data_IF_609839815654
#
_entry.id   IF_609839815654
#
_cell.length_a   1.000
_cell.length_b   1.000
_cell.length_c   1.000
_cell.angle_alpha   90.00
_cell.angle_beta   90.00
_cell.angle_gamma   90.00
#
_symmetry.space_group_name_H-M   'P 1'
#
loop_
_entity.id
_entity.type
_entity.pdbx_description
1 polymer ?
#
# COMPACT_ATOMS: atom_id res chain seq x y z
N UNK A 1 -9.07 17.41 -29.86
CA UNK A 1 -7.83 17.35 -29.44
C UNK A 1 -7.10 18.24 -27.98
N UNK A 2 -7.11 17.65 -26.80
CA UNK A 2 -7.30 17.98 -25.62
C UNK A 2 -6.43 16.69 -24.97
N UNK A 3 -5.07 16.14 -25.24
CA UNK A 3 -4.22 15.45 -24.84
C UNK A 3 -3.59 16.25 -23.61
N UNK A 4 -4.05 16.51 -22.36
CA UNK A 4 -3.65 17.23 -21.32
C UNK A 4 -2.59 16.49 -20.66
N UNK A 5 -1.18 16.99 -19.86
CA UNK A 5 -0.04 16.22 -19.71
C UNK A 5 -0.27 15.55 -18.96
N UNK A 6 0.48 14.38 -18.20
CA UNK A 6 -0.23 13.89 -17.18
C UNK A 6 0.54 15.02 -15.58
N UNK A 7 -0.60 15.20 -14.85
CA UNK A 7 0.34 16.24 -13.81
C UNK A 7 -0.20 15.52 -12.28
N UNK A 8 0.68 15.25 -10.96
CA UNK A 8 0.67 14.92 -9.75
C UNK A 8 -0.41 15.60 -9.35
N UNK A 9 -1.28 14.85 -8.06
CA UNK A 9 -2.08 15.65 -7.55
C UNK A 9 -1.92 15.07 -5.91
N UNK A 10 -1.90 16.02 -4.70
CA UNK A 10 -1.31 15.50 -3.55
C UNK A 10 -2.42 16.22 -3.16
N UNK A 11 -2.49 15.60 -1.75
CA UNK A 11 -3.83 15.65 -0.41
C UNK A 11 -3.19 16.22 0.50
N UNK A 12 -3.26 17.54 1.41
CA UNK A 12 -3.02 17.28 2.84
C UNK A 12 -4.92 17.82 3.88
N UNK A 13 -4.54 16.99 4.94
CA UNK A 13 -5.63 17.36 6.01
C UNK A 13 -4.95 17.79 7.57
N UNK A 14 -5.70 18.44 8.21
CA UNK A 14 -5.64 18.88 9.27
C UNK A 14 -5.72 17.58 10.66
N UNK A 15 -6.41 16.83 10.36
CA UNK A 15 -6.75 15.67 10.70
C UNK A 15 -5.39 14.44 10.40
N UNK A 16 -5.25 14.18 9.17
CA UNK A 16 -4.26 13.39 8.84
C UNK A 16 -4.18 14.04 7.46
N UNK A 17 -2.61 13.98 7.18
CA UNK A 17 -1.35 14.85 6.61
C UNK A 17 -1.45 13.55 5.38
N UNK A 18 -2.36 13.38 4.06
CA UNK A 18 -2.00 12.28 2.84
C UNK A 18 -1.14 12.80 2.23
N UNK A 19 -0.53 12.75 0.99
CA UNK A 19 -0.06 12.52 0.50
C UNK A 19 0.77 11.82 -0.76
N UNK A 20 0.21 11.61 -2.27
CA UNK A 20 0.07 11.29 -3.77
C UNK A 20 -0.77 10.56 -3.79
N UNK A 21 -1.75 10.95 -5.41
CA UNK A 21 -2.47 10.49 -6.30
C UNK A 21 -1.58 11.14 -7.65
N UNK A 22 -1.17 9.78 -8.21
CA UNK A 22 -0.77 10.33 -9.80
C UNK A 22 -1.85 9.01 -10.71
N UNK A 23 -2.47 9.74 -11.93
CA UNK A 23 -3.88 9.53 -12.71
C UNK A 23 -5.33 9.27 -12.34
N UNK A 24 -6.34 10.54 -12.55
CA UNK A 24 -7.67 9.70 -13.05
C UNK A 24 -8.72 9.99 -12.05
N UNK A 25 -8.15 9.86 -10.70
CA UNK A 25 -9.37 10.10 -9.54
C UNK A 25 -9.28 11.76 -9.30
N UNK A 26 -10.19 12.40 -10.34
CA UNK A 26 -11.37 13.47 -10.18
C UNK A 26 -12.07 12.98 -8.70
N UNK A 27 -11.22 13.13 -7.42
CA UNK A 27 -12.66 13.08 -6.37
C UNK A 27 -12.75 14.14 -6.30
N UNK A 28 -14.08 15.02 -7.06
CA UNK A 28 -14.82 15.76 -6.56
C UNK A 28 -14.56 16.53 -5.46
N UNK A 29 -14.53 17.79 -5.12
CA UNK A 29 -14.17 18.59 -4.01
C UNK A 29 -15.81 18.65 -2.87
N UNK A 30 -16.54 17.74 -2.95
CA UNK A 30 -17.63 17.90 -2.25
C UNK A 30 -18.02 17.08 -2.18
N UNK A 31 -18.76 15.58 -1.21
CA UNK A 31 -19.14 16.40 -0.06
C UNK A 31 -18.62 14.78 1.14
N UNK A 32 -18.37 15.71 2.09
CA UNK A 32 -18.15 14.48 3.36
C UNK A 32 -18.43 15.37 4.57
N UNK A 33 -19.38 15.33 5.71
CA UNK A 33 -19.76 16.38 6.45
C UNK A 33 -18.53 16.19 7.62
N UNK A 34 -17.35 16.85 7.70
CA UNK A 34 -16.65 16.36 8.28
C UNK A 34 -15.27 17.86 8.33
N UNK A 35 -14.98 18.71 9.51
CA UNK A 35 -13.82 19.55 9.79
C UNK A 35 -12.87 19.33 9.70
N UNK A 36 -12.36 18.64 8.61
CA UNK A 36 -11.30 18.44 8.13
C UNK A 36 -10.75 19.33 6.63
N UNK A 37 -10.08 20.34 7.44
CA UNK A 37 -9.33 21.89 6.19
C UNK A 37 -8.36 20.20 5.13
N UNK A 38 -8.85 20.29 3.90
CA UNK A 38 -8.41 19.77 2.87
C UNK A 38 -7.36 20.98 1.85
N UNK A 39 -6.37 20.77 1.63
CA UNK A 39 -5.56 21.34 0.71
C UNK A 39 -4.74 20.46 -0.33
N UNK A 40 -5.24 20.83 -1.64
CA UNK A 40 -4.97 20.48 -2.80
C UNK A 40 -3.20 21.00 -3.34
N UNK A 41 -2.69 20.19 -3.69
CA UNK A 41 -1.39 20.73 -4.91
C UNK A 41 -0.98 20.01 -5.97
N UNK A 42 -0.23 20.47 -6.73
CA UNK A 42 -0.32 20.03 -7.88
C UNK A 42 0.87 20.67 -8.52
N UNK A 43 1.19 20.19 -9.40
CA UNK A 43 2.84 19.84 -9.91
C UNK A 43 4.17 18.82 -9.43
N UNK A 44 5.23 19.40 -10.55
CA UNK A 44 6.64 18.22 -10.16
C UNK A 44 6.93 18.33 -8.71
N UNK A 45 7.20 19.37 -8.08
CA UNK A 45 7.68 19.47 -6.82
C UNK A 45 7.05 19.25 -5.95
N UNK A 46 7.09 17.66 -4.48
CA UNK A 46 6.06 17.98 -4.06
C UNK A 46 6.41 18.61 -2.36
N UNK A 47 7.30 19.06 -2.80
CA UNK A 47 7.63 20.12 -1.31
C UNK A 47 6.96 20.39 -0.32
N UNK A 48 5.84 21.40 -0.83
CA UNK A 48 5.19 22.11 -0.40
C UNK A 48 4.05 21.46 0.31
N UNK A 49 3.53 19.71 -0.45
CA UNK A 49 2.53 18.96 -0.08
C UNK A 49 3.35 17.96 1.09
N UNK A 50 4.76 18.13 1.19
CA UNK A 50 5.34 16.77 2.33
C UNK A 50 5.57 18.16 3.15
N UNK A 51 5.83 19.40 3.26
CA UNK A 51 5.94 20.15 4.44
C UNK A 51 4.70 19.63 5.78
N UNK A 52 5.58 19.40 6.81
CA UNK A 52 4.98 18.87 7.97
C UNK A 52 4.39 17.49 7.99
N UNK A 53 4.30 16.53 6.60
CA UNK A 53 3.51 15.68 6.68
C UNK A 53 3.73 14.64 7.85
N UNK A 54 3.31 14.07 8.18
CA UNK A 54 3.05 12.74 9.33
C UNK A 54 3.49 11.24 8.92
N UNK A 55 2.60 11.08 7.74
CA UNK A 55 2.20 10.09 6.57
C UNK A 55 2.53 10.47 5.41
N UNK A 56 3.44 9.67 4.80
CA UNK A 56 3.06 9.77 2.70
C UNK A 56 2.75 8.67 2.62
N UNK A 57 1.79 8.11 2.02
CA UNK A 57 1.08 7.78 1.19
C UNK A 57 1.56 7.38 -0.68
N UNK A 58 3.01 6.98 -0.71
CA UNK A 58 3.19 7.10 -2.50
C UNK A 58 2.63 6.01 -3.36
N UNK A 59 1.44 6.37 -4.29
CA UNK A 59 0.93 5.80 -5.27
C UNK A 59 1.40 6.37 -6.70
N UNK A 60 2.57 7.43 -6.43
CA UNK A 60 3.01 8.04 -7.69
C UNK A 60 3.37 6.84 -8.47
N UNK A 61 3.35 6.74 -9.89
CA UNK A 61 3.65 5.72 -10.84
C UNK A 61 2.87 5.01 -11.95
N UNK A 62 3.50 4.44 -13.05
CA UNK A 62 3.23 4.37 -14.38
C UNK A 62 2.40 2.96 -14.51
N UNK A 63 0.80 3.05 -14.68
CA UNK A 63 0.55 1.25 -14.73
C UNK A 63 0.71 0.65 -16.35
N UNK A 64 0.96 -0.57 -15.91
CA UNK A 64 1.45 -0.92 -17.57
C UNK A 64 0.59 -0.73 -18.23
N UNK A 65 1.29 -0.64 -19.78
CA UNK A 65 0.81 0.02 -20.69
C UNK A 65 1.12 -1.03 -21.63
N UNK A 66 -0.02 -1.08 -23.23
CA UNK A 66 0.35 -1.89 -24.02
C UNK A 66 1.94 -1.90 -25.03
N UNK A 67 2.67 -2.66 -24.99
CA UNK A 67 3.99 -2.27 -25.84
C UNK A 67 5.41 -2.08 -24.74
N UNK A 68 4.76 -2.16 -23.37
CA UNK A 68 6.38 -1.67 -22.00
C UNK A 68 5.76 -2.80 -21.52
N UNK A 69 7.46 -3.39 -21.34
CA UNK A 69 8.02 -4.73 -20.98
C UNK A 69 7.84 -5.01 -19.29
N UNK A 70 8.45 -5.72 -18.68
CA UNK A 70 8.57 -5.73 -17.51
C UNK A 70 9.57 -4.65 -16.86
N UNK A 71 10.67 -4.89 -17.30
CA UNK A 71 11.93 -4.01 -17.36
C UNK A 71 11.80 -2.08 -17.47
N UNK A 72 10.97 -1.84 -18.17
CA UNK A 72 10.94 -0.74 -18.63
C UNK A 72 9.78 -0.08 -17.38
N UNK A 73 8.90 -0.62 -16.86
CA UNK A 73 7.84 -0.30 -16.00
C UNK A 73 8.50 -0.32 -14.55
N UNK A 74 9.20 -1.18 -14.41
CA UNK A 74 10.19 -1.40 -13.11
C UNK A 74 10.82 0.17 -13.36
N UNK A 75 12.22 0.04 -14.14
CA UNK A 75 12.81 1.12 -14.00
C UNK A 75 12.24 2.59 -14.05
N UNK A 76 10.54 3.06 -15.09
CA UNK A 76 9.76 3.83 -14.65
C UNK A 76 9.83 4.27 -13.15
N UNK A 77 8.89 2.92 -12.43
CA UNK A 77 8.69 3.16 -11.08
C UNK A 77 9.29 3.70 -10.25
N UNK A 78 10.90 3.02 -10.08
CA UNK A 78 12.00 2.88 -9.76
C UNK A 78 12.74 4.30 -9.01
N UNK A 79 12.66 4.64 -10.57
CA UNK A 79 13.16 6.10 -10.49
C UNK A 79 12.59 7.00 -9.75
N UNK A 80 11.02 7.41 -9.89
CA UNK A 80 9.78 7.68 -9.29
C UNK A 80 9.75 7.43 -7.65
N UNK A 81 10.10 6.14 -7.44
CA UNK A 81 10.16 6.37 -5.99
C UNK A 81 11.49 6.91 -5.35
N UNK A 82 12.37 6.62 -6.14
CA UNK A 82 13.73 7.39 -5.44
C UNK A 82 13.68 8.60 -5.62
N UNK A 83 13.32 9.55 -6.18
CA UNK A 83 12.90 10.58 -6.45
C UNK A 83 12.22 11.36 -5.16
N UNK A 84 10.92 10.20 -5.16
CA UNK A 84 10.14 11.09 -4.15
C UNK A 84 11.04 10.62 -2.81
N UNK A 85 11.77 9.59 -2.33
CA UNK A 85 12.08 8.99 -1.35
C UNK A 85 13.46 9.98 -0.91
N UNK A 86 14.33 10.59 -1.77
CA UNK A 86 15.22 11.94 -1.97
C UNK A 86 14.45 13.16 -1.06
N UNK A 87 13.53 13.17 -1.64
CA UNK A 87 12.19 14.64 -1.48
C UNK A 87 11.51 14.47 0.23
N UNK A 88 11.37 12.81 0.66
CA UNK A 88 10.82 12.59 1.78
C UNK A 88 12.07 12.84 2.44
N UNK A 89 13.21 12.64 2.54
CA UNK A 89 14.64 12.66 3.17
C UNK A 89 14.53 14.19 3.74
N UNK A 90 14.50 14.74 3.31
CA UNK A 90 15.12 16.40 3.49
C UNK A 90 13.66 16.75 3.76
N UNK A 91 12.33 16.89 3.53
CA UNK A 91 11.59 17.53 3.78
C UNK A 91 10.80 17.32 4.58
N UNK A 92 10.52 15.38 5.17
CA UNK A 92 9.70 15.01 6.37
C UNK A 92 10.52 13.76 7.10
N UNK A 93 11.73 13.62 7.18
CA UNK A 93 12.57 12.49 7.19
C UNK A 93 11.56 11.66 8.59
N UNK A 94 10.94 12.17 9.33
CA UNK A 94 9.96 11.38 10.35
C UNK A 94 8.80 11.10 10.37
N UNK A 95 8.24 11.55 9.04
CA UNK A 95 7.47 10.96 8.36
C UNK A 95 7.13 9.33 8.51
N UNK A 96 6.05 8.84 8.46
CA UNK A 96 5.14 6.82 8.52
C UNK A 96 5.42 7.19 6.78
N UNK A 97 5.87 6.15 5.76
CA UNK A 97 5.75 6.36 4.87
C UNK A 97 5.23 4.57 3.99
N UNK A 98 4.09 5.01 3.52
CA UNK A 98 3.81 3.91 2.83
C UNK A 98 3.53 3.80 1.19
N UNK A 99 4.62 2.95 0.64
CA UNK A 99 4.85 2.79 -0.91
C UNK A 99 3.61 1.60 -1.45
N UNK A 100 3.21 2.18 -2.36
CA UNK A 100 1.82 1.42 -3.25
C UNK A 100 2.34 1.21 -4.13
N UNK A 101 3.05 2.48 -4.57
CA UNK A 101 3.97 1.67 -5.90
C UNK A 101 4.15 0.90 -6.77
N UNK A 102 4.07 -0.50 -7.83
CA UNK A 102 4.67 -1.69 -7.84
C UNK A 102 5.77 -1.32 -8.46
N UNK A 103 6.40 -2.43 -8.42
CA UNK A 103 6.18 -3.61 -7.55
C UNK A 103 7.31 -3.11 -6.11
N UNK A 104 5.47 -3.34 -4.92
CA UNK A 104 5.98 -3.40 -3.53
C UNK A 104 6.88 -4.15 -3.57
N UNK A 105 7.54 -5.07 -3.88
CA UNK A 105 8.80 -5.99 -3.21
C UNK A 105 9.79 -5.53 -3.85
N UNK A 106 10.01 -4.26 -4.48
CA UNK A 106 11.28 -4.03 -4.98
C UNK A 106 11.62 -2.71 -4.71
N UNK A 107 10.44 -1.55 -4.86
CA UNK A 107 9.97 -0.58 -4.76
C UNK A 107 10.27 0.02 -3.06
N UNK A 108 9.94 -0.73 -2.04
CA UNK A 108 10.11 -0.24 -0.51
C UNK A 108 11.86 -0.69 -0.39
N UNK A 109 12.90 -1.71 -0.79
CA UNK A 109 13.98 -1.26 -0.81
C UNK A 109 14.62 -0.37 -1.18
N UNK A 110 14.13 -0.27 -2.33
CA UNK A 110 14.76 1.00 -3.04
C UNK A 110 14.69 2.20 -2.34
N UNK A 111 13.47 2.67 -1.45
CA UNK A 111 12.88 3.84 -0.52
C UNK A 111 13.79 3.58 0.48
N UNK A 112 14.34 2.40 0.90
CA UNK A 112 15.22 2.26 2.63
C UNK A 112 16.32 2.58 1.92
N UNK A 113 17.15 2.09 0.90
CA UNK A 113 18.23 2.39 0.35
C UNK A 113 18.59 3.82 0.37
N UNK A 114 17.32 4.52 -0.02
CA UNK A 114 17.62 6.28 -0.39
C UNK A 114 17.93 6.59 0.92
N UNK A 115 16.12 6.34 1.73
CA UNK A 115 16.42 6.63 3.38
C UNK A 115 18.05 6.53 4.10
N UNK A 116 18.77 5.41 3.48
CA UNK A 116 19.83 4.87 4.45
C UNK A 116 21.02 5.93 3.72
N UNK A 117 21.76 6.22 2.90
CA UNK A 117 22.18 6.65 2.24
C UNK A 117 21.86 8.58 3.04
N UNK A 118 20.69 8.79 2.63
CA UNK A 118 20.37 10.39 3.63
C UNK A 118 20.82 9.75 5.08
N UNK A 119 21.09 8.86 5.83
CA UNK A 119 21.45 8.76 7.28
C UNK A 119 20.14 9.57 8.03
N UNK A 120 18.65 9.40 7.66
CA UNK A 120 17.28 9.12 7.94
C UNK A 120 16.18 8.36 8.03
N UNK A 121 16.80 6.92 7.70
CA UNK A 121 16.39 5.27 7.80
C UNK A 121 15.78 5.24 9.46
N UNK A 122 14.96 5.33 9.61
CA UNK A 122 14.05 4.52 10.83
C UNK A 122 13.06 3.47 9.96
N UNK A 123 13.38 2.14 10.00
CA UNK A 123 13.00 0.53 9.78
C UNK A 123 11.41 0.59 10.16
N UNK A 124 10.83 1.41 11.53
CA UNK A 124 9.46 1.28 11.67
C UNK A 124 8.73 2.19 10.97
N UNK A 125 9.23 3.32 10.40
CA UNK A 125 8.12 3.92 9.39
C UNK A 125 8.16 4.17 8.25
N UNK A 126 8.60 3.00 7.15
CA UNK A 126 8.99 2.45 6.01
C UNK A 126 7.80 1.21 5.87
N UNK A 127 6.86 0.83 4.77
CA UNK A 127 5.97 -0.09 4.73
C UNK A 127 5.46 -0.31 3.30
N UNK A 128 5.30 -1.44 3.14
CA UNK A 128 4.65 -1.32 1.74
C UNK A 128 3.29 -1.92 1.82
N UNK A 129 2.47 -1.40 1.14
CA UNK A 129 1.27 -1.74 1.35
C UNK A 129 0.63 -2.38 0.77
N UNK A 130 0.28 -3.87 0.96
CA UNK A 130 -0.18 -5.24 0.94
C UNK A 130 -1.38 -5.30 1.18
N UNK A 131 -2.14 -4.24 1.63
CA UNK A 131 -3.80 -4.66 1.92
C UNK A 131 -4.25 -5.14 1.27
N UNK A 132 -4.52 -4.76 0.44
CA UNK A 132 -4.85 -5.32 -1.01
C UNK A 132 -5.22 -6.63 -1.46
N UNK A 133 -3.78 -7.16 -1.11
CA UNK A 133 -4.37 -8.66 -1.05
C UNK A 133 -4.96 -9.64 0.20
N UNK A 134 -5.06 -8.92 1.61
CA UNK A 134 -6.08 -8.74 2.83
C UNK A 134 -7.21 -8.45 2.81
N UNK A 135 -7.63 -7.57 1.95
CA UNK A 135 -8.96 -7.64 1.30
C UNK A 135 -9.43 -8.26 0.08
N UNK A 136 -9.02 -8.96 -0.92
CA UNK A 136 -8.89 -9.75 -1.63
C UNK A 136 -9.68 -11.04 -1.21
N UNK A 137 -8.52 -11.33 -0.31
CA UNK A 137 -8.68 -12.94 0.88
C UNK A 137 -9.67 -12.68 1.86
N UNK A 138 -10.03 -11.75 2.27
CA UNK A 138 -11.50 -11.76 2.68
C UNK A 138 -12.71 -11.67 1.84
N UNK A 139 -12.45 -10.83 0.75
CA UNK A 139 -13.42 -10.98 -0.73
C UNK A 139 -13.53 -12.50 -0.46
N UNK A 140 -12.77 -12.93 -1.07
CA UNK A 140 -12.73 -14.57 -1.72
C UNK A 140 -12.97 -15.37 -1.29
N UNK A 141 -12.20 -15.26 0.09
CA UNK A 141 -12.94 -16.68 1.46
C UNK A 141 -14.40 -16.27 1.69
N UNK A 142 -14.85 -14.93 1.85
CA UNK A 142 -16.41 -14.76 2.24
C UNK A 142 -17.54 -15.49 1.28
N UNK A 143 -17.16 -15.11 -0.02
CA UNK A 143 -17.52 -15.98 -1.06
C UNK A 143 -18.19 -16.72 -1.13
N UNK A 144 -16.76 -17.71 -1.06
CA UNK A 144 -16.39 -19.44 -1.11
C UNK A 144 -17.04 -20.13 0.10
N UNK A 145 -17.23 -19.66 1.00
CA UNK A 145 -17.80 -20.05 2.39
C UNK A 145 -19.00 -19.32 2.71
N UNK A 146 -19.85 -18.68 2.15
CA UNK A 146 -20.98 -17.71 2.12
C UNK A 146 -21.11 -17.18 3.06
N UNK A 147 -19.86 -16.35 3.55
CA UNK A 147 -20.10 -15.43 5.00
C UNK A 147 -19.95 -14.06 4.25
N UNK A 148 -20.40 -12.69 5.34
CA UNK A 148 -20.22 -11.65 5.47
C UNK A 148 -18.51 -11.34 4.66
N UNK A 149 -18.23 -10.41 4.24
CA UNK A 149 -16.73 -10.33 3.60
C UNK A 149 -15.96 -9.32 5.05
N UNK A 150 -17.33 -8.63 5.41
CA UNK A 150 -17.03 -7.29 6.71
C UNK A 150 -16.39 -8.33 7.93
N UNK A 151 -16.46 -9.59 8.09
CA UNK A 151 -16.34 -10.06 9.28
C UNK A 151 -15.82 -11.07 9.23
N UNK A 152 -14.83 -11.47 7.35
CA UNK A 152 -13.84 -12.45 7.56
C UNK A 152 -12.96 -11.83 7.81
N UNK A 153 -11.61 -12.16 8.54
CA UNK A 153 -10.05 -11.61 8.36
C UNK A 153 -9.29 -13.28 7.89
N UNK A 154 -8.66 -12.85 6.77
CA UNK A 154 -7.41 -13.47 6.11
C UNK A 154 -5.90 -12.82 6.10
N UNK A 155 -5.19 -13.46 7.47
CA UNK A 155 -3.93 -13.23 7.53
C UNK A 155 -3.21 -13.01 5.58
N UNK A 156 -2.71 -12.51 5.52
CA UNK A 156 -1.73 -12.79 4.34
C UNK A 156 -0.13 -12.42 4.46
N UNK A 157 1.35 -13.21 4.01
CA UNK A 157 2.07 -12.72 4.78
C UNK A 157 3.00 -13.01 3.45
N UNK A 158 4.00 -12.79 3.44
CA UNK A 158 5.13 -12.68 2.31
C UNK A 158 5.73 -11.62 1.73
N UNK A 159 4.99 -11.55 0.26
CA UNK A 159 5.67 -10.12 -0.48
C UNK A 159 4.12 -9.64 -1.53
N UNK A 160 4.05 -8.77 -2.20
CA UNK A 160 2.63 -8.33 -3.09
C UNK A 160 3.03 -8.43 -4.20
N UNK A 161 3.53 -9.94 -4.70
CA UNK A 161 3.40 -10.33 -6.28
C UNK A 161 3.42 -12.28 -6.27
N UNK A 162 2.43 -12.20 -7.24
CA UNK A 162 2.58 -13.52 -7.73
C UNK A 162 2.61 -14.60 -6.40
N UNK A 163 3.23 -15.62 -6.57
CA UNK A 163 3.72 -16.52 -5.61
C UNK A 163 4.54 -15.85 -4.22
N UNK A 164 4.67 -14.70 -4.16
CA UNK A 164 5.38 -13.88 -2.51
C UNK A 164 4.15 -13.88 -2.04
N UNK A 165 2.84 -13.84 -2.43
CA UNK A 165 1.50 -13.42 -1.83
C UNK A 165 1.15 -14.74 -0.82
N UNK A 166 1.16 -14.91 0.04
CA UNK A 166 1.25 -16.49 1.03
C UNK A 166 -0.50 -15.57 1.95
N UNK A 167 -1.58 -16.18 1.29
CA UNK A 167 -3.04 -16.37 2.41
C UNK A 167 -2.89 -17.54 3.33
N UNK A 168 -3.10 -16.72 4.70
CA UNK A 168 -2.69 -18.21 5.61
C UNK A 168 -4.27 -19.04 5.78
N UNK A 169 -4.74 -19.47 5.13
CA UNK A 169 -6.08 -19.84 4.65
C UNK A 169 -6.58 -20.92 6.23
N UNK A 170 -5.13 -21.07 7.34
CA UNK A 170 -5.41 -22.55 8.33
C UNK A 170 -5.56 -21.66 9.21
N UNK A 171 -5.41 -20.25 9.30
CA UNK A 171 -5.69 -19.30 10.26
C UNK A 171 -6.74 -18.83 10.19
N UNK A 172 -7.58 -18.97 9.56
CA UNK A 172 -9.31 -18.30 9.07
C UNK A 172 -10.29 -18.92 10.48
N UNK A 173 -10.65 -17.90 11.08
CA UNK A 173 -11.29 -18.62 11.94
C UNK A 173 -12.75 -18.71 11.61
N UNK A 174 -13.40 -19.94 11.93
CA UNK A 174 -14.74 -20.23 11.97
C UNK A 174 -15.25 -20.81 10.04
N UNK A 175 -14.28 -21.63 9.81
CA UNK A 175 -14.10 -22.03 8.42
C UNK A 175 -13.06 -22.94 8.32
N UNK A 176 -13.31 -24.24 7.78
CA UNK A 176 -12.67 -24.89 7.07
C UNK A 176 -11.98 -24.90 5.62
N UNK A 177 -10.95 -25.45 5.02
CA UNK A 177 -10.95 -25.65 4.03
C UNK A 177 -10.32 -27.09 3.19
N UNK A 178 -11.02 -27.53 2.19
CA UNK A 178 -10.20 -28.91 1.22
C UNK A 178 -8.89 -28.11 0.81
N UNK A 179 -8.01 -29.25 0.60
CA UNK A 179 -7.06 -29.49 -0.28
C UNK A 179 -6.90 -28.88 -1.44
N UNK A 180 -7.94 -28.85 -2.15
CA UNK A 180 -8.57 -28.13 -3.45
C UNK A 180 -9.07 -27.12 -3.29
N UNK A 181 -9.68 -26.42 -2.14
CA UNK A 181 -9.88 -24.95 -2.30
C UNK A 181 -8.80 -24.41 -1.89
N UNK A 182 -8.12 -24.43 -0.71
CA UNK A 182 -6.75 -24.10 -0.38
C UNK A 182 -5.93 -24.26 -1.60
N UNK A 183 -5.91 -24.99 -2.65
CA UNK A 183 -5.26 -24.49 -3.97
C UNK A 183 -5.63 -23.46 -4.64
N UNK A 184 -7.04 -23.59 -4.69
CA UNK A 184 -7.75 -22.65 -5.99
C UNK A 184 -7.75 -21.64 -5.11
N UNK A 185 -8.33 -21.33 -3.63
CA UNK A 185 -7.79 -20.13 -3.45
C UNK A 185 -6.41 -19.15 -3.31
N UNK A 186 -5.49 -20.22 -3.45
CA UNK A 186 -4.31 -19.51 -3.17
C UNK A 186 -3.62 -19.25 -4.47
N UNK A 187 -4.16 -19.75 -5.56
CA UNK A 187 -3.92 -19.26 -6.86
C UNK A 187 -4.87 -18.18 -7.44
N UNK A 188 -6.31 -17.95 -7.23
CA UNK A 188 -6.68 -16.84 -6.99
C UNK A 188 -6.65 -15.68 -6.53
N UNK A 189 -6.24 -16.03 -5.37
CA UNK A 189 -5.52 -14.57 -4.54
C UNK A 189 -3.78 -13.94 -5.34
N UNK A 190 -3.45 -14.91 -5.66
CA UNK A 190 -1.77 -14.57 -6.21
C UNK A 190 -1.88 -13.81 -7.61
N UNK A 191 -3.46 -14.47 -8.25
CA UNK A 191 -3.48 -13.56 -9.83
C UNK A 191 -4.98 -12.91 -10.00
N UNK A 192 -4.97 -12.11 -8.96
CA UNK A 192 -6.08 -11.07 -8.80
C UNK A 192 -5.86 -10.37 -9.18
N UNK A 193 -4.79 -9.58 -9.48
CA UNK A 193 -4.27 -8.62 -10.06
C UNK A 193 -4.30 -8.28 -11.54
N UNK A 194 -3.79 -9.90 -11.91
CA UNK A 194 -4.24 -10.00 -13.35
C UNK A 194 -5.62 -10.09 -13.87
N UNK A 195 -6.15 -11.05 -13.03
CA UNK A 195 -8.14 -10.55 -13.27
C UNK A 195 -8.96 -9.37 -13.76
N UNK A 196 -8.48 -8.36 -12.78
CA UNK A 196 -8.43 -6.89 -13.09
C UNK A 196 -8.01 -6.37 -14.02
N UNK A 197 -6.57 -6.82 -14.71
CA UNK A 197 -6.35 -6.27 -15.81
C UNK A 197 -6.98 -6.84 -17.33
N UNK A 198 -7.29 -8.04 -17.31
CA UNK A 198 -8.06 -8.94 -18.24
C UNK A 198 -9.60 -8.74 -18.14
N UNK A 199 -10.20 -8.16 -17.21
CA UNK A 199 -11.51 -7.69 -17.12
C UNK A 199 -11.45 -6.23 -17.66
N UNK A 200 -10.49 -5.43 -17.25
CA UNK A 200 -10.52 -4.33 -17.92
C UNK A 200 -9.70 -4.11 -19.48
N UNK A 201 -9.96 -4.85 -19.99
CA UNK A 201 -9.49 -5.19 -21.18
C UNK A 201 -8.25 -4.75 -21.84
N UNK A 202 -7.13 -4.54 -20.52
CA UNK A 202 -5.77 -3.80 -20.62
C UNK A 202 -5.66 -2.63 -20.66
N UNK A 203 -6.68 -1.67 -19.97
CA UNK A 203 -7.09 -0.37 -19.99
C UNK A 203 -6.25 0.24 -18.37
N UNK A 204 -5.90 -0.87 -17.68
CA UNK A 204 -4.90 -0.42 -16.76
C UNK A 204 -5.61 -1.77 -15.72
N UNK A 205 -4.85 -1.27 -14.04
CA UNK A 205 -4.76 -2.58 -12.90
C UNK A 205 -6.12 -1.77 -12.10
N UNK A 206 -6.03 -2.24 -10.98
CA UNK A 206 -6.86 -2.43 -10.03
C UNK A 206 -6.27 -1.04 -9.10
N UNK A 207 -7.70 -0.11 -9.11
CA UNK A 207 -7.78 1.60 -8.61
C UNK A 207 -8.60 1.85 -8.09
N UNK A 208 -9.80 1.27 -7.97
CA UNK A 208 -10.92 1.68 -6.84
C UNK A 208 -11.02 0.64 -5.44
N UNK A 209 -10.26 -0.65 -5.76
CA UNK A 209 -9.98 -1.71 -4.78
C UNK A 209 -8.80 -1.03 -4.22
N UNK A 210 -8.04 -0.52 -4.86
CA UNK A 210 -6.16 -0.49 -4.05
C UNK A 210 -6.76 0.90 -3.32
N UNK A 211 -7.15 1.60 -4.03
CA UNK A 211 -7.88 3.28 -3.18
C UNK A 211 -8.08 2.81 -1.69
N UNK A 212 -9.35 1.93 -1.69
CA UNK A 212 -9.75 1.53 -0.50
C UNK A 212 -8.53 0.74 0.65
N UNK A 213 -7.80 -0.39 -0.19
CA UNK A 213 -6.79 -0.62 1.03
C UNK A 213 -5.78 -0.05 1.22
N UNK A 214 -5.54 1.19 0.48
CA UNK A 214 -4.31 2.38 1.30
C UNK A 214 -5.11 3.12 1.99
N UNK A 215 -6.88 3.44 1.91
CA UNK A 215 -7.67 4.04 2.64
C UNK A 215 -7.59 3.19 3.99
N UNK A 216 -8.09 2.12 4.01
CA UNK A 216 -7.62 1.14 5.13
C UNK A 216 -6.55 1.10 5.95
N UNK A 217 -4.97 0.65 5.34
CA UNK A 217 -3.74 1.24 5.62
C UNK A 217 -3.73 2.45 6.47
N UNK A 218 -3.99 3.69 6.15
CA UNK A 218 -3.64 4.88 6.04
C UNK A 218 -4.35 5.45 7.23
N UNK A 219 -5.56 4.71 7.48
CA UNK A 219 -6.71 5.48 8.73
C UNK A 219 -5.85 4.46 9.73
N UNK A 220 -5.78 2.85 9.73
CA UNK A 220 -4.92 2.50 10.73
C UNK A 220 -4.25 2.99 11.36
N UNK A 221 -3.02 3.60 10.37
CA UNK A 221 -1.50 4.23 10.79
C UNK A 221 -1.81 5.38 11.66
N UNK A 222 -2.94 6.20 10.89
CA UNK A 222 -3.17 7.28 11.93
C UNK A 222 -3.80 7.05 13.07
N UNK A 223 -4.52 6.19 13.46
CA UNK A 223 -4.79 5.90 14.78
C UNK A 223 -3.81 5.55 15.82
N UNK A 224 -3.43 4.45 15.30
CA UNK A 224 -1.81 4.03 15.65
C UNK A 224 -1.21 5.09 16.57
N UNK A 225 -0.67 6.86 15.04
CA UNK A 225 -0.29 7.85 15.56
C UNK A 225 -0.66 8.62 16.54
N UNK A 226 -1.98 8.59 16.49
CA UNK A 226 -2.94 9.38 17.62
C UNK A 226 -2.72 8.50 18.79
N UNK A 227 -2.43 7.31 19.24
CA UNK A 227 -2.06 6.66 20.40
C UNK A 227 -3.46 5.88 20.54
N UNK A 228 -4.31 5.30 19.77
CA UNK A 228 -5.60 4.67 20.05
C UNK A 228 -5.00 2.95 20.28
N UNK A 229 -5.05 2.41 21.49
CA UNK A 229 -4.84 1.41 22.09
C UNK A 229 -5.36 -0.38 21.56
N UNK A 230 -6.41 0.07 20.90
CA UNK A 230 -6.25 -1.10 19.76
C UNK A 230 -5.18 -1.34 19.19
N UNK A 231 -5.09 -2.95 19.30
CA UNK A 231 -3.92 -3.53 18.40
C UNK A 231 -4.54 -3.12 17.03
N UNK A 232 -4.05 -2.56 16.61
CA UNK A 232 -4.11 -2.23 15.26
C UNK A 232 -2.76 -3.21 14.28
N UNK A 233 -3.54 -4.29 14.19
CA UNK A 233 -2.53 -5.72 13.48
C UNK A 233 -3.09 -5.53 11.79
N UNK A 234 -2.04 -5.34 11.30
CA UNK A 234 -1.50 -4.89 9.72
C UNK A 234 -0.37 -6.41 9.57
N UNK A 235 -0.57 -6.59 8.03
CA UNK A 235 0.60 -7.08 7.08
C UNK A 235 0.78 -6.50 6.35
N UNK A 236 2.52 -5.81 6.17
CA UNK A 236 2.43 -5.00 5.20
C UNK A 236 3.94 -5.35 5.34
N UNK A 237 4.55 -4.87 4.42
CA UNK A 237 6.04 -5.06 3.85
C UNK A 237 7.27 -4.51 4.70
N UNK A 238 8.40 -4.77 5.49
CA UNK A 238 8.73 -3.87 6.83
C UNK A 238 9.78 -4.49 6.39
N UNK A 239 11.03 -3.92 6.67
CA UNK A 239 12.31 -4.47 6.69
C UNK A 239 12.60 -4.98 8.59
N UNK A 240 12.59 -6.50 8.13
CA UNK A 240 12.28 -7.72 9.20
C UNK A 240 13.91 -8.09 10.41
N UNK A 241 14.04 -8.91 10.73
CA UNK A 241 15.31 -9.90 11.62
C UNK A 241 15.53 -10.87 10.51
N UNK A 242 15.42 -10.84 9.52
CA UNK A 242 15.62 -11.45 8.07
C UNK A 242 15.77 -12.99 8.24
N UNK A 243 14.47 -14.02 9.11
CA UNK A 243 14.52 -15.15 9.28
C UNK A 243 13.60 -15.31 7.94
N UNK A 244 12.75 -14.81 7.08
CA UNK A 244 12.83 -15.33 5.62
C UNK A 244 13.14 -14.62 4.67
N UNK A 245 13.37 -13.25 4.63
CA UNK A 245 14.03 -12.21 3.76
C UNK A 245 14.14 -11.43 4.48
N UNK A 246 14.95 -9.99 3.76
CA UNK A 246 15.25 -8.95 4.54
C UNK A 246 13.83 -7.88 4.73
N UNK A 247 13.27 -7.70 3.76
CA UNK A 247 11.42 -7.41 3.56
C UNK A 247 10.94 -8.33 3.38
N UNK A 248 9.96 -8.37 4.46
CA UNK A 248 8.76 -9.40 4.48
C UNK A 248 7.68 -8.58 4.75
N UNK A 249 6.34 -9.24 4.84
CA UNK A 249 4.91 -8.90 5.48
C UNK A 249 4.57 -9.36 6.77
N UNK A 250 5.31 -9.51 7.85
CA UNK A 250 4.83 -10.37 8.70
C UNK A 250 3.19 -9.45 9.60
N UNK A 251 2.44 -9.92 10.51
CA UNK A 251 1.75 -9.17 11.11
C UNK A 251 2.64 -8.39 12.11
N UNK A 252 2.03 -7.27 12.34
CA UNK A 252 2.92 -5.69 12.87
C UNK A 252 1.86 -5.42 13.88
N UNK A 253 3.01 -5.11 15.16
CA UNK A 253 1.53 -3.96 15.57
C UNK A 253 2.19 -2.64 15.53
N UNK A 254 1.38 -1.77 15.34
CA UNK A 254 1.58 -0.41 15.27
C UNK A 254 1.28 0.61 16.61
N UNK A 255 1.94 1.61 16.22
CA UNK A 255 2.88 2.40 17.63
C UNK A 255 2.09 3.86 17.30
N UNK A 256 2.33 4.58 18.06
CA UNK A 256 2.82 6.43 17.80
C UNK A 256 4.00 6.67 17.43
N UNK A 257 5.15 5.54 16.72
CA UNK A 257 6.48 5.77 16.48
C UNK A 257 6.28 4.46 14.68
N UNK A 258 5.65 4.25 14.29
CA UNK A 258 5.49 3.21 13.35
C UNK A 258 5.34 2.09 14.31
N UNK A 259 5.81 1.05 13.34
CA UNK A 259 5.70 -0.60 13.68
C UNK A 259 6.15 -0.22 15.07
N UNK A 260 5.67 -1.05 16.49
CA UNK A 260 5.80 -1.11 17.35
C UNK A 260 6.33 -2.40 17.87
N UNK A 261 6.40 -3.54 17.35
CA UNK A 261 6.25 -5.09 17.47
C UNK A 261 6.04 -5.56 16.07
N UNK A 262 7.47 -6.48 15.83
CA UNK A 262 6.67 -7.45 14.83
C UNK A 262 5.86 -8.91 15.66
N UNK A 263 5.23 -9.24 14.88
CA UNK A 263 4.33 -10.81 15.75
C UNK A 263 4.24 -11.63 14.99
N UNK A 264 4.48 -12.53 15.64
CA UNK A 264 4.45 -14.01 15.28
C UNK A 264 3.50 -14.83 14.15
N UNK A 265 3.83 -15.89 12.86
CA UNK A 265 3.05 -15.80 12.19
C UNK A 265 2.07 -16.82 12.15
#
# INVERSE_FOLDING_TARGET
>A
ALYSKPSSCWFRSRAVRYCACHTGCRCGSESYPNTSYRKGYAGEDPTPALEGADVVLVSAGVARKPGMDRADLFNVNAGIVKALAEKIAVVCPKACVGIITNPVNTTVPIAAEVLKKAGVYDKRKLFGVTTLDVIRSETFVAALKDKDPGQVRVPVIGGHSGVTILPLLSQVEGVSFTDEEVAALTKRIQNAGTEVVEAKAGGGSATLSMGQAACRFGLALVKALQGVSEVVELRVDVEGEGEYAPFFAPPIKLGKNGVEALLDI
#
